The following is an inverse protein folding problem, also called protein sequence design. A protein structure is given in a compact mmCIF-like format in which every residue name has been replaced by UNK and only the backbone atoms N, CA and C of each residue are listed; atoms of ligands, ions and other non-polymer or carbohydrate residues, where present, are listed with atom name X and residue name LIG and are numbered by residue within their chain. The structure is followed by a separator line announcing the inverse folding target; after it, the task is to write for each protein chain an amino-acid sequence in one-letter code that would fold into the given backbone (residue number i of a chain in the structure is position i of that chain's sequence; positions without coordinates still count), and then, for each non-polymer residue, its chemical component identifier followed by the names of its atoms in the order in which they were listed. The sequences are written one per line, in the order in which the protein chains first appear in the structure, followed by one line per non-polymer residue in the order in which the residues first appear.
data_IF_996711953891
#
_entry.id   IF_996711953891
#
_cell.length_a   1.000
_cell.length_b   1.000
_cell.length_c   1.000
_cell.angle_alpha   90.00
_cell.angle_beta   90.00
_cell.angle_gamma   90.00
#
_symmetry.space_group_name_H-M   'P 1'
#
loop_
_entity.id
_entity.type
_entity.pdbx_description
1 polymer ?
#
# COMPACT_ATOMS: atom_id res chain seq x y z
N UNK A 1 23.10 5.65 -10.77
CA UNK A 1 22.99 7.05 -10.78
C UNK A 1 22.41 7.51 -9.45
N UNK A 2 22.99 8.58 -9.22
CA UNK A 2 22.88 9.25 -7.87
C UNK A 2 21.47 10.20 -7.90
N UNK A 3 20.71 9.59 -6.90
CA UNK A 3 19.61 11.08 -6.52
C UNK A 3 20.32 12.46 -6.67
N UNK A 4 21.35 12.56 -5.40
CA UNK A 4 21.83 14.10 -5.63
C UNK A 4 22.59 14.09 -7.09
N UNK A 5 22.66 13.81 -8.17
CA UNK A 5 23.26 13.99 -9.62
C UNK A 5 22.44 14.48 -10.35
N UNK A 6 21.21 13.74 -10.00
CA UNK A 6 19.94 13.71 -11.25
C UNK A 6 19.21 15.35 -10.33
N UNK A 7 18.84 15.21 -8.63
CA UNK A 7 17.88 16.14 -8.11
C UNK A 7 18.94 17.69 -7.97
N UNK A 8 20.09 17.43 -7.59
CA UNK A 8 21.38 18.92 -7.22
C UNK A 8 22.36 19.17 -7.96
N UNK A 9 23.00 18.08 -9.33
CA UNK A 9 24.11 17.98 -10.19
C UNK A 9 25.13 18.24 -9.40
N UNK A 10 25.44 17.77 -8.21
CA UNK A 10 26.56 17.41 -7.15
C UNK A 10 27.02 15.70 -7.25
N UNK A 11 28.48 15.52 -7.99
CA UNK A 11 29.31 14.22 -8.38
C UNK A 11 30.05 13.87 -7.15
N UNK A 12 28.93 13.42 -6.15
CA UNK A 12 29.88 12.85 -4.76
C UNK A 12 29.26 12.05 -4.27
N UNK A 13 29.47 11.09 -4.22
CA UNK A 13 29.06 9.46 -3.71
C UNK A 13 29.11 9.69 -2.31
N UNK A 14 30.07 10.11 -1.32
CA UNK A 14 29.94 10.15 0.24
C UNK A 14 29.42 11.03 0.45
N UNK A 15 28.79 12.38 -0.04
CA UNK A 15 27.67 13.46 0.51
C UNK A 15 26.56 12.95 -0.16
N UNK A 16 26.11 11.82 -0.80
CA UNK A 16 25.21 11.15 -1.09
C UNK A 16 24.36 10.30 -0.11
N UNK A 17 25.62 9.84 0.18
CA UNK A 17 25.27 8.25 1.73
C UNK A 17 25.22 9.19 3.12
N UNK A 18 26.24 10.28 3.32
CA UNK A 18 26.35 11.04 4.27
C UNK A 18 24.58 11.75 4.39
N UNK A 19 23.83 12.45 3.61
CA UNK A 19 22.63 13.00 3.43
C UNK A 19 21.76 11.37 4.04
N UNK A 20 21.53 10.64 3.02
CA UNK A 20 20.67 9.67 3.71
C UNK A 20 20.59 8.93 5.16
N UNK A 21 22.17 8.71 5.36
CA UNK A 21 22.77 8.31 6.78
C UNK A 21 22.13 9.32 7.82
N UNK A 22 22.13 10.49 7.48
CA UNK A 22 21.98 11.62 8.70
C UNK A 22 20.66 11.50 8.82
N UNK A 23 19.51 11.66 8.17
CA UNK A 23 18.44 11.49 7.84
C UNK A 23 17.51 10.49 8.40
N UNK A 24 18.02 9.50 7.79
CA UNK A 24 17.89 8.25 8.64
C UNK A 24 17.81 7.67 10.28
N UNK A 25 19.32 8.18 10.34
CA UNK A 25 19.87 8.55 11.58
C UNK A 25 18.78 9.32 12.56
N UNK A 26 18.36 10.65 12.16
CA UNK A 26 17.58 11.58 13.01
C UNK A 26 16.33 11.06 13.21
N UNK A 27 15.89 10.07 12.29
CA UNK A 27 14.39 9.42 12.11
C UNK A 27 14.91 8.53 12.91
N UNK A 28 15.77 7.77 13.52
CA UNK A 28 15.68 6.92 14.31
C UNK A 28 15.67 7.32 15.31
N UNK A 29 16.73 8.33 15.77
CA UNK A 29 16.62 8.67 16.88
C UNK A 29 15.30 9.30 17.40
N UNK A 30 14.32 9.86 16.78
CA UNK A 30 12.95 10.62 17.11
C UNK A 30 12.22 9.46 17.32
N UNK A 31 12.05 8.09 17.62
CA UNK A 31 11.27 6.87 17.91
C UNK A 31 10.22 6.70 16.75
N UNK A 32 10.18 7.69 15.72
CA UNK A 32 8.99 7.57 14.90
C UNK A 32 8.78 6.07 14.36
N UNK A 33 10.10 5.40 13.87
CA UNK A 33 10.09 4.60 13.17
C UNK A 33 8.83 3.37 13.06
N UNK A 34 9.09 2.78 15.03
CA UNK A 34 8.16 1.97 14.94
C UNK A 34 7.04 2.00 14.52
N UNK A 35 6.30 3.04 14.43
CA UNK A 35 4.91 3.35 14.09
C UNK A 35 5.15 3.45 12.15
N UNK A 36 5.99 3.65 11.50
CA UNK A 36 5.87 3.73 10.00
C UNK A 36 6.25 2.22 9.58
N UNK A 37 6.60 1.26 10.41
CA UNK A 37 7.26 0.26 10.08
C UNK A 37 5.60 -0.56 9.85
N UNK A 38 4.43 -1.04 10.68
CA UNK A 38 3.52 -1.29 9.82
C UNK A 38 2.54 -0.74 9.37
N UNK A 39 2.49 0.40 8.64
CA UNK A 39 2.36 1.40 7.77
C UNK A 39 2.90 1.19 6.45
N UNK A 40 4.10 0.88 6.51
CA UNK A 40 5.06 0.33 4.76
C UNK A 40 3.96 -1.38 4.60
N UNK A 41 4.11 -1.78 6.27
CA UNK A 41 3.44 -3.47 5.97
C UNK A 41 2.11 -3.45 4.92
N UNK A 42 1.21 -2.70 6.08
CA UNK A 42 -0.01 -2.28 5.14
C UNK A 42 -0.39 -2.05 3.78
N UNK A 43 0.54 -0.97 3.30
CA UNK A 43 0.49 -0.62 1.95
C UNK A 43 1.14 -1.58 0.68
N UNK A 44 2.16 -2.64 1.58
CA UNK A 44 2.63 -3.33 0.81
C UNK A 44 1.41 -4.76 -0.26
N UNK A 45 0.42 -4.95 1.86
CA UNK A 45 -0.80 -5.62 1.70
C UNK A 45 -2.03 -5.54 0.43
N UNK A 46 -1.54 -4.06 0.28
CA UNK A 46 -3.31 -3.17 -0.81
C UNK A 46 -2.35 -3.57 -2.18
N UNK A 47 -1.27 -3.72 -2.43
CA UNK A 47 -0.57 -3.60 -3.39
C UNK A 47 -0.68 -5.24 -3.93
N UNK A 48 -0.43 -5.83 -2.90
CA UNK A 48 -0.26 -7.47 -2.88
C UNK A 48 -1.80 -7.69 -3.67
N UNK A 49 -2.82 -7.30 -2.26
CA UNK A 49 -4.73 -7.45 -3.02
C UNK A 49 -4.44 -7.02 -4.39
N UNK A 50 -4.28 -5.94 -4.67
CA UNK A 50 -4.75 -5.65 -6.27
C UNK A 50 -4.05 -6.42 -7.37
N UNK A 51 -2.77 -6.96 -6.89
CA UNK A 51 -2.11 -7.85 -7.86
C UNK A 51 -2.66 -9.03 -8.28
N UNK A 52 -3.50 -9.76 -7.08
CA UNK A 52 -4.41 -10.64 -7.44
C UNK A 52 -5.89 -10.34 -7.64
N UNK A 53 -5.89 -9.34 -7.32
CA UNK A 53 -7.54 -8.77 -8.25
C UNK A 53 -7.47 -9.02 -9.79
N UNK A 54 -5.97 -7.71 -10.31
CA UNK A 54 -5.82 -8.10 -11.33
C UNK A 54 -5.01 -9.61 -12.33
N UNK A 55 -5.00 -10.32 -11.10
CA UNK A 55 -4.75 -11.61 -11.78
C UNK A 55 -5.97 -12.42 -11.94
N UNK A 56 -7.21 -12.20 -10.85
CA UNK A 56 -8.47 -13.01 -11.30
C UNK A 56 -9.19 -12.31 -11.84
N UNK A 57 -8.90 -10.90 -12.02
CA UNK A 57 -9.93 -10.35 -13.35
C UNK A 57 -9.34 -10.67 -14.89
N UNK A 58 -8.07 -11.43 -15.26
CA UNK A 58 -7.25 -12.01 -16.12
C UNK A 58 -7.85 -13.35 -16.23
N UNK A 59 -7.93 -14.21 -15.13
CA UNK A 59 -8.79 -15.95 -15.03
C UNK A 59 -10.06 -15.54 -15.40
N UNK A 60 -10.57 -14.58 -14.68
CA UNK A 60 -12.26 -14.58 -15.52
C UNK A 60 -12.78 -14.47 -17.01
N UNK A 61 -11.49 -13.74 -17.78
CA UNK A 61 -11.69 -13.57 -18.94
C UNK A 61 -11.12 -14.61 -19.92
N UNK A 62 -10.44 -16.18 -19.08
CA UNK A 62 -9.97 -17.12 -19.44
C UNK A 62 -10.72 -18.47 -18.87
N UNK A 63 -11.89 -18.12 -18.92
CA UNK A 63 -12.64 -18.91 -17.92
C UNK A 63 -12.17 -19.68 -16.51
N UNK A 64 -11.01 -19.72 -16.13
CA UNK A 64 -10.25 -20.50 -15.02
C UNK A 64 -11.35 -20.31 -13.68
N UNK A 65 -10.95 -20.95 -12.61
CA UNK A 65 -11.36 -21.04 -11.67
C UNK A 65 -10.69 -19.96 -10.37
N UNK A 66 -11.62 -18.53 -10.16
CA UNK A 66 -10.95 -17.48 -9.52
C UNK A 66 -10.92 -18.05 -8.26
N UNK A 67 -11.26 -19.00 -7.25
CA UNK A 67 -11.88 -19.08 -6.17
C UNK A 67 -10.09 -19.01 -5.61
N UNK A 68 -8.71 -19.36 -5.87
CA UNK A 68 -7.68 -19.42 -5.63
C UNK A 68 -6.86 -18.09 -5.50
N UNK A 69 -7.53 -16.89 -6.24
CA UNK A 69 -6.78 -15.98 -6.48
C UNK A 69 -7.60 -14.57 -5.98
N UNK A 70 -9.15 -15.23 -5.43
CA UNK A 70 -9.47 -13.80 -5.24
C UNK A 70 -10.12 -13.99 -3.54
N UNK A 71 -9.74 -15.61 -2.78
CA UNK A 71 -10.24 -15.67 -1.72
C UNK A 71 -8.97 -15.04 -0.64
N UNK A 72 -7.58 -15.24 -1.32
CA UNK A 72 -6.30 -13.90 -0.73
C UNK A 72 -6.09 -12.63 -0.76
N UNK A 73 -6.94 -12.37 -2.44
CA UNK A 73 -7.07 -10.65 -2.30
C UNK A 73 -8.02 -10.07 -1.42
N UNK A 74 -8.97 -11.00 -1.13
CA UNK A 74 -9.98 -10.50 0.04
C UNK A 74 -9.23 -10.66 1.43
N UNK A 75 -8.74 -11.26 1.61
CA UNK A 75 -8.30 -11.75 3.18
C UNK A 75 -7.10 -10.59 3.00
N UNK A 76 -6.39 -10.28 2.39
CA UNK A 76 -5.14 -9.11 2.68
C UNK A 76 -5.72 -7.66 2.13
N UNK A 77 -7.10 -7.47 1.85
CA UNK A 77 -7.96 -6.31 1.98
C UNK A 77 -8.44 -6.13 2.95
N UNK A 78 -9.16 -6.70 3.56
CA UNK A 78 -9.47 -7.47 5.39
C UNK A 78 -8.56 -6.56 5.95
N UNK A 79 -7.25 -7.30 5.96
CA UNK A 79 -6.40 -7.16 7.39
C UNK A 79 -5.36 -5.71 6.61
N UNK A 80 -5.59 -5.29 6.02
CA UNK A 80 -5.12 -3.85 5.50
C UNK A 80 -5.99 -2.80 6.22
N UNK A 81 -7.30 -2.79 6.11
CA UNK A 81 -8.12 -2.31 6.22
C UNK A 81 -7.86 -2.28 7.76
N UNK A 82 -7.84 -2.95 8.61
CA UNK A 82 -7.73 -3.46 9.81
C UNK A 82 -6.75 -2.96 10.29
N UNK A 83 -5.25 -3.03 10.24
CA UNK A 83 -4.35 -2.54 10.51
C UNK A 83 -4.41 -1.13 10.22
N UNK A 84 -4.51 -0.31 9.06
CA UNK A 84 -4.81 0.90 8.97
C UNK A 84 -5.51 2.03 9.80
N UNK A 85 -6.82 1.07 10.33
CA UNK A 85 -7.65 1.52 11.19
C UNK A 85 -6.95 1.21 12.85
N UNK A 86 -6.48 0.64 13.17
CA UNK A 86 -5.70 0.28 14.28
C UNK A 86 -4.60 1.34 14.55
N UNK A 87 -3.79 1.77 13.82
CA UNK A 87 -2.74 2.75 13.19
C UNK A 87 -3.34 3.87 13.16
N UNK A 88 -4.67 4.58 12.32
CA UNK A 88 -4.81 5.53 12.65
C UNK A 88 -5.55 6.07 13.97
N UNK A 89 -6.02 4.93 14.65
CA UNK A 89 -6.52 5.62 16.24
C UNK A 89 -5.32 5.47 17.23
N UNK A 90 -4.14 4.51 16.88
CA UNK A 90 -2.50 4.98 17.60
C UNK A 90 -2.56 6.36 17.09
N UNK A 91 -2.19 7.26 16.02
CA UNK A 91 -1.26 8.40 15.49
C UNK A 91 -2.32 9.47 16.16
N UNK A 92 -3.94 9.30 15.98
CA UNK A 92 -4.43 9.97 16.90
C UNK A 92 -4.06 10.58 18.41
N UNK A 93 -3.98 9.29 19.09
CA UNK A 93 -3.39 9.26 20.37
C UNK A 93 -2.20 9.84 20.55
N UNK A 94 -1.29 9.78 19.92
CA UNK A 94 0.07 9.98 19.82
C UNK A 94 0.57 11.38 19.25
N UNK A 95 -0.82 12.04 18.82
CA UNK A 95 -0.60 13.86 18.17
C UNK A 95 0.48 13.33 16.76
N UNK A 96 0.37 12.75 16.45
CA UNK A 96 1.53 12.33 15.33
C UNK A 96 0.69 12.73 13.99
N UNK A 97 0.13 14.13 13.47
CA UNK A 97 -0.64 14.45 12.82
C UNK A 97 0.18 14.48 11.15
N UNK A 98 2.18 14.00 11.23
CA UNK A 98 2.05 13.56 9.38
C UNK A 98 1.48 12.04 9.17
N UNK A 99 1.62 11.82 10.33
CA UNK A 99 1.53 9.51 10.06
C UNK A 99 0.04 9.54 10.00
N UNK A 100 -0.73 9.95 10.89
CA UNK A 100 -2.11 10.18 10.81
C UNK A 100 -2.65 10.62 9.36
N UNK A 101 -2.16 11.96 8.69
CA UNK A 101 -2.54 12.21 7.46
C UNK A 101 -2.17 11.21 6.36
N UNK A 102 -0.79 10.57 6.24
CA UNK A 102 -0.74 9.90 5.75
C UNK A 102 -1.65 8.25 6.02
N UNK A 103 -1.60 8.07 6.84
CA UNK A 103 -2.97 6.76 7.17
C UNK A 103 -4.60 7.20 6.71
N UNK A 104 -4.68 8.33 6.55
CA UNK A 104 -6.07 8.70 6.45
C UNK A 104 -5.93 8.87 4.61
N UNK A 105 -5.25 9.29 4.37
CA UNK A 105 -4.72 8.78 2.64
C UNK A 105 -4.58 7.26 1.95
N UNK A 106 -4.09 6.30 2.89
CA UNK A 106 -3.91 5.06 2.62
C UNK A 106 -5.08 4.66 2.89
N UNK A 107 -5.87 4.85 3.49
CA UNK A 107 -7.93 4.34 3.77
C UNK A 107 -8.23 4.80 2.88
N UNK A 108 -8.41 5.92 2.21
CA UNK A 108 -9.02 6.53 1.08
C UNK A 108 -8.63 5.66 0.07
N UNK A 109 -7.37 5.53 -0.77
CA UNK A 109 -6.99 4.45 -1.19
C UNK A 109 -7.65 2.96 -1.25
N UNK A 110 -7.65 2.70 0.06
CA UNK A 110 -7.99 1.09 0.24
C UNK A 110 -9.37 1.05 -0.07
N UNK A 111 -10.43 1.70 0.52
CA UNK A 111 -11.98 2.43 -0.17
C UNK A 111 -12.07 2.77 -1.26
N UNK A 112 -11.13 2.97 -2.35
CA UNK A 112 -11.70 3.32 -3.76
C UNK A 112 -11.10 1.27 -4.29
N UNK A 113 -10.04 1.03 -3.84
CA UNK A 113 -9.86 -0.21 -4.38
C UNK A 113 -10.91 -1.36 -4.05
N UNK A 114 -11.28 -1.10 -3.32
CA UNK A 114 -12.74 -1.97 -2.46
C UNK A 114 -13.67 -1.77 -3.92
N UNK A 115 -13.75 -0.50 -4.06
CA UNK A 115 -15.07 -0.17 -4.80
C UNK A 115 -14.74 -0.89 -6.20
N UNK A 116 -13.50 -0.63 -6.71
CA UNK A 116 -12.97 -1.18 -8.18
C UNK A 116 -13.14 -2.73 -8.04
N UNK A 117 -13.09 -3.40 -6.90
CA UNK A 117 -13.31 -4.99 -7.04
C UNK A 117 -14.51 -5.42 -6.78
N UNK A 118 -15.45 -4.19 -6.19
CA UNK A 118 -17.04 -4.57 -6.40
C UNK A 118 -17.54 -4.27 -7.97
N UNK A 119 -16.86 -3.19 -8.46
CA UNK A 119 -17.46 -2.90 -9.72
C UNK A 119 -17.02 -4.02 -10.85
N UNK A 120 -15.76 -4.44 -10.56
CA UNK A 120 -15.39 -5.39 -11.40
C UNK A 120 -16.26 -6.71 -11.48
N UNK A 121 -16.19 -7.15 -10.22
CA UNK A 121 -17.24 -8.38 -10.16
C UNK A 121 -18.49 -8.57 -10.19
N UNK A 122 -19.20 -7.13 -10.16
CA UNK A 122 -20.05 -6.66 -10.42
C UNK A 122 -20.35 -6.61 -12.40
N UNK A 123 -19.68 -6.01 -12.88
CA UNK A 123 -19.54 -5.46 -14.01
C UNK A 123 -19.04 -6.86 -15.48
N UNK A 124 -18.43 -7.94 -14.66
CA UNK A 124 -17.76 -8.84 -15.11
C UNK A 124 -18.73 -10.25 -15.23
N UNK A 125 -18.97 -10.47 -13.78
CA UNK A 125 -19.91 -11.42 -13.35
C UNK A 125 -21.31 -11.39 -14.35
N UNK A 126 -21.99 -10.44 -15.01
CA UNK A 126 -22.15 -10.39 -15.48
C UNK A 126 -22.11 -10.97 -17.60
N UNK A 127 -20.89 -10.60 -17.46
CA UNK A 127 -20.75 -10.53 -19.05
C UNK A 127 -20.14 -12.53 -19.22
N UNK A 128 -19.92 -13.20 -18.08
CA UNK A 128 -18.36 -14.40 -18.19
C UNK A 128 -19.95 -15.78 -18.03
N UNK A 129 -20.98 -15.27 -17.71
CA UNK A 129 -21.90 -16.26 -17.65
C UNK A 129 -23.02 -16.35 -19.22
N UNK A 130 -22.48 -15.51 -19.91
CA UNK A 130 -23.42 -15.51 -21.18
C UNK A 130 -22.39 -15.79 -22.37
N UNK A 131 -21.21 -15.70 -22.32
CA UNK A 131 -20.67 -17.01 -23.19
C UNK A 131 -20.50 -18.64 -22.80
#
# INVERSE_FOLDING_TARGET
RYLSEELFKIKNRFFSTFVVVFTSGALALSGKWSAIWPMFGASNQLVAALTFIVISSWLLCRGKSLKFTFFPAVLMLVTSIGALLYQLVQFIKSKDTLLACASIVLIALSLLMVYDVISTVRRKGLKCQIL
#
